data_IF_008024152234
#
_entry.id   IF_008024152234
#
_cell.length_a   1.000
_cell.length_b   1.000
_cell.length_c   1.000
_cell.angle_alpha   90.00
_cell.angle_beta   90.00
_cell.angle_gamma   90.00
#
_symmetry.space_group_name_H-M   'P 1'
#
loop_
_entity.id
_entity.type
_entity.pdbx_description
1 polymer ?
#
# COMPACT_ATOMS: atom_id res chain seq x y z
N UNK A 1 -61.49 6.79 -52.89
CA UNK A 1 -60.46 7.87 -53.45
C UNK A 1 -60.36 8.03 -51.75
N UNK A 2 -59.54 7.62 -51.47
CA UNK A 2 -59.16 7.90 -49.68
C UNK A 2 -59.38 9.50 -49.46
N UNK A 3 -59.98 9.70 -48.38
CA UNK A 3 -60.60 11.14 -47.50
C UNK A 3 -58.96 11.87 -47.04
N UNK A 4 -58.46 13.12 -47.65
CA UNK A 4 -57.01 13.57 -46.95
C UNK A 4 -57.27 13.71 -45.70
N UNK A 5 -58.36 14.11 -45.03
CA UNK A 5 -58.01 14.30 -43.48
C UNK A 5 -58.40 12.99 -42.51
N UNK A 6 -59.04 12.17 -42.98
CA UNK A 6 -58.44 10.64 -42.42
C UNK A 6 -57.02 10.22 -42.61
N UNK A 7 -56.49 10.40 -43.46
CA UNK A 7 -54.94 10.27 -43.57
C UNK A 7 -54.56 11.21 -42.46
N UNK A 8 -54.27 12.29 -42.51
CA UNK A 8 -53.73 13.83 -41.71
C UNK A 8 -53.70 13.04 -40.10
N UNK A 9 -55.30 12.55 -39.63
CA UNK A 9 -55.82 12.47 -38.35
C UNK A 9 -55.38 11.05 -37.88
N UNK A 10 -54.74 10.19 -38.74
CA UNK A 10 -54.29 8.89 -38.61
C UNK A 10 -52.35 9.03 -38.51
N UNK A 11 -51.72 9.96 -38.73
CA UNK A 11 -50.69 10.44 -38.94
C UNK A 11 -50.56 11.11 -37.79
N UNK A 12 -51.13 11.98 -37.42
CA UNK A 12 -51.38 12.87 -36.14
C UNK A 12 -51.13 12.08 -34.91
N UNK A 13 -52.34 10.91 -34.71
CA UNK A 13 -51.95 10.34 -33.97
C UNK A 13 -50.94 8.62 -34.14
N UNK A 14 -50.75 8.69 -34.92
CA UNK A 14 -48.87 7.66 -34.69
C UNK A 14 -47.80 8.82 -34.51
N UNK A 15 -47.89 10.00 -34.67
CA UNK A 15 -46.88 11.43 -34.28
C UNK A 15 -47.15 11.11 -32.63
N UNK A 16 -47.83 11.37 -31.89
CA UNK A 16 -48.31 11.04 -30.46
C UNK A 16 -47.86 9.99 -29.68
N UNK A 17 -48.57 9.29 -30.28
CA UNK A 17 -47.99 7.73 -30.12
C UNK A 17 -46.60 7.12 -29.64
N UNK A 18 -45.74 7.91 -30.60
CA UNK A 18 -44.10 7.58 -31.15
C UNK A 18 -43.74 8.53 -30.39
N UNK A 19 -43.81 9.98 -29.60
CA UNK A 19 -43.50 10.59 -28.96
C UNK A 19 -44.29 10.09 -27.20
N UNK A 20 -45.23 9.31 -27.41
CA UNK A 20 -45.62 8.96 -25.77
C UNK A 20 -44.67 7.87 -25.64
N UNK A 21 -43.93 7.25 -26.33
CA UNK A 21 -43.31 5.75 -26.44
C UNK A 21 -42.03 6.41 -25.76
N UNK A 22 -41.57 7.68 -26.61
CA UNK A 22 -40.12 8.38 -26.22
C UNK A 22 -39.92 8.81 -25.18
N UNK A 23 -40.85 9.16 -24.33
CA UNK A 23 -41.26 9.95 -23.21
C UNK A 23 -40.78 8.82 -22.29
N UNK A 24 -41.92 7.62 -22.06
CA UNK A 24 -41.42 6.13 -21.43
C UNK A 24 -40.02 5.95 -21.30
N UNK A 25 -39.41 5.77 -22.61
CA UNK A 25 -38.44 5.34 -22.46
C UNK A 25 -37.39 6.04 -21.63
N UNK A 26 -37.71 7.48 -22.27
CA UNK A 26 -36.58 8.28 -21.31
C UNK A 26 -36.81 8.54 -20.24
N UNK A 27 -37.80 8.26 -19.13
CA UNK A 27 -38.46 8.56 -17.98
C UNK A 27 -37.99 6.94 -17.36
N UNK A 28 -37.59 5.77 -18.33
CA UNK A 28 -37.61 4.63 -17.76
C UNK A 28 -35.66 4.65 -17.49
N UNK A 29 -35.18 4.98 -18.40
CA UNK A 29 -33.70 5.22 -18.77
C UNK A 29 -33.03 6.35 -17.52
N UNK A 30 -34.20 7.22 -16.96
CA UNK A 30 -33.78 8.36 -16.36
C UNK A 30 -33.84 7.32 -14.88
N UNK A 31 -34.81 6.73 -14.62
CA UNK A 31 -34.97 6.05 -13.14
C UNK A 31 -34.36 4.55 -13.18
N UNK A 32 -33.80 4.12 -13.91
CA UNK A 32 -32.47 3.08 -13.63
C UNK A 32 -31.46 3.86 -13.43
N UNK A 33 -30.94 5.15 -14.34
CA UNK A 33 -29.57 5.78 -14.06
C UNK A 33 -29.71 5.92 -12.64
N UNK A 34 -30.70 6.97 -11.92
CA UNK A 34 -30.49 7.50 -10.64
C UNK A 34 -30.59 6.19 -10.04
N UNK A 35 -31.35 5.08 -9.64
CA UNK A 35 -31.14 4.00 -9.17
C UNK A 35 -29.23 3.50 -8.98
N UNK A 36 -28.70 3.26 -10.46
CA UNK A 36 -27.49 2.94 -10.89
C UNK A 36 -26.38 4.18 -9.52
N UNK A 37 -26.86 5.09 -9.95
CA UNK A 37 -26.12 6.35 -9.25
C UNK A 37 -26.81 6.62 -7.50
N UNK A 38 -27.77 6.11 -7.22
CA UNK A 38 -27.88 5.90 -5.49
C UNK A 38 -27.35 4.89 -5.18
N UNK A 39 -27.55 3.47 -5.46
CA UNK A 39 -26.91 2.70 -5.60
C UNK A 39 -25.54 2.45 -5.01
N UNK A 40 -24.57 3.21 -5.61
CA UNK A 40 -23.30 3.59 -6.10
C UNK A 40 -22.99 4.71 -4.90
N UNK A 41 -23.95 5.76 -4.80
CA UNK A 41 -23.60 6.63 -3.42
C UNK A 41 -23.64 6.01 -2.59
N UNK A 42 -24.65 5.36 -2.19
CA UNK A 42 -25.10 4.54 -0.86
C UNK A 42 -23.93 2.94 -0.65
N UNK A 43 -23.56 2.57 -1.54
CA UNK A 43 -22.16 1.94 -1.22
C UNK A 43 -21.17 2.74 -0.96
N UNK A 44 -20.84 3.68 -1.37
CA UNK A 44 -19.53 4.97 -1.04
C UNK A 44 -20.16 5.19 0.28
N UNK A 45 -21.11 5.79 0.79
CA UNK A 45 -21.32 6.42 1.78
C UNK A 45 -21.00 5.20 3.24
N UNK A 46 -21.94 4.25 3.09
CA UNK A 46 -21.75 3.03 3.56
C UNK A 46 -20.32 2.23 3.93
N UNK A 47 -19.96 2.50 2.63
CA UNK A 47 -17.99 1.86 2.84
C UNK A 47 -17.56 3.10 4.07
N UNK A 48 -17.99 4.27 3.74
CA UNK A 48 -16.85 5.65 4.34
C UNK A 48 -17.30 6.02 5.71
N UNK A 49 -18.85 5.29 6.18
CA UNK A 49 -19.17 5.04 7.17
C UNK A 49 -18.39 3.87 8.54
N UNK A 50 -19.03 2.76 7.51
CA UNK A 50 -18.46 1.90 8.09
C UNK A 50 -16.47 1.78 8.49
N UNK A 51 -15.99 2.39 7.41
CA UNK A 51 -14.66 2.66 7.72
C UNK A 51 -14.01 4.03 8.79
N UNK A 52 -14.79 4.24 9.23
CA UNK A 52 -14.86 5.45 10.22
C UNK A 52 -15.46 4.77 11.59
N UNK A 53 -15.76 4.19 11.74
CA UNK A 53 -16.26 3.54 12.87
C UNK A 53 -15.17 1.87 12.99
N UNK A 54 -14.05 1.58 12.63
CA UNK A 54 -13.18 1.01 12.42
C UNK A 54 -12.46 1.35 13.63
N UNK A 55 -12.01 0.81 14.47
CA UNK A 55 -10.70 0.76 15.01
C UNK A 55 -9.31 -0.33 14.85
N UNK A 56 -8.40 0.03 14.14
CA UNK A 56 -7.43 -0.98 14.26
C UNK A 56 -6.06 -0.78 14.55
N UNK A 57 -5.14 -1.67 15.25
CA UNK A 57 -3.91 -1.16 15.71
C UNK A 57 -2.47 -2.30 14.92
N UNK A 58 -2.41 -1.82 13.95
CA UNK A 58 -1.61 -2.52 12.83
C UNK A 58 -0.28 -2.01 13.10
N UNK A 59 0.45 -2.47 13.72
CA UNK A 59 1.72 -1.78 13.74
C UNK A 59 2.94 -3.37 13.34
N UNK A 60 3.77 -3.06 12.13
CA UNK A 60 5.01 -4.15 11.78
C UNK A 60 6.06 -3.52 12.10
N UNK A 61 7.18 -4.49 12.79
CA UNK A 61 8.43 -4.32 12.48
C UNK A 61 8.86 -4.85 10.96
N UNK A 62 8.89 -4.13 10.42
CA UNK A 62 9.77 -4.56 8.81
C UNK A 62 11.24 -4.52 8.65
N UNK A 63 11.76 -5.99 8.39
CA UNK A 63 13.25 -5.98 8.05
C UNK A 63 13.76 -6.61 6.01
N UNK A 64 14.25 -5.42 5.91
CA UNK A 64 14.85 -5.78 4.32
C UNK A 64 16.45 -5.49 4.10
N UNK A 65 16.78 -6.43 3.07
CA UNK A 65 18.53 -6.05 2.99
C UNK A 65 19.07 -5.88 1.95
N UNK A 66 20.01 -5.00 1.50
CA UNK A 66 20.82 -4.91 0.80
C UNK A 66 20.72 -5.98 0.04
N UNK A 67 20.59 -6.10 -2.01
CA UNK A 67 21.22 -7.22 -2.65
C UNK A 67 22.14 -7.62 -2.14
N UNK A 68 22.38 -9.01 -1.68
CA UNK A 68 23.59 -10.19 -1.52
C UNK A 68 23.74 -9.76 0.35
N UNK A 69 23.29 -8.95 0.83
CA UNK A 69 23.28 -8.03 1.51
C UNK A 69 24.85 -6.96 2.01
N UNK A 70 25.33 -6.70 0.87
CA UNK A 70 26.21 -5.99 0.81
C UNK A 70 25.98 -4.96 1.26
N UNK A 71 26.99 -4.12 2.18
CA UNK A 71 27.18 -2.57 2.58
C UNK A 71 26.84 -1.99 1.69
N UNK A 72 25.99 -1.55 0.94
CA UNK A 72 26.13 -0.03 0.13
C UNK A 72 25.35 0.94 0.63
N UNK A 73 24.33 0.70 1.96
CA UNK A 73 24.05 2.21 2.60
C UNK A 73 25.04 3.13 3.20
N UNK A 74 25.35 3.83 2.45
CA UNK A 74 26.26 4.88 3.38
C UNK A 74 26.07 5.88 4.69
N UNK A 75 26.86 5.55 5.43
CA UNK A 75 26.01 5.93 7.04
C UNK A 75 26.47 7.31 7.24
N UNK A 76 27.34 7.87 6.20
CA UNK A 76 27.32 9.61 6.57
C UNK A 76 25.76 10.27 5.49
N UNK A 77 25.17 9.14 4.80
CA UNK A 77 24.37 9.87 3.97
C UNK A 77 22.56 8.88 4.54
N UNK A 78 23.02 8.19 5.38
CA UNK A 78 22.16 7.31 5.49
C UNK A 78 20.64 8.40 5.59
N UNK A 79 20.73 9.38 6.69
CA UNK A 79 19.46 10.24 6.73
C UNK A 79 19.22 10.68 5.45
N UNK A 80 19.39 10.64 4.55
CA UNK A 80 18.71 11.17 3.26
C UNK A 80 17.83 9.98 2.68
N UNK A 81 18.24 8.83 3.01
CA UNK A 81 17.42 7.41 2.42
C UNK A 81 16.35 7.60 3.66
N UNK A 82 16.74 7.72 5.12
CA UNK A 82 15.67 7.97 5.76
C UNK A 82 14.66 9.02 5.57
N UNK A 83 14.82 10.22 4.84
CA UNK A 83 13.93 11.23 4.56
C UNK A 83 13.02 10.89 3.19
N UNK A 84 13.87 10.10 2.44
CA UNK A 84 13.41 9.80 1.12
C UNK A 84 11.91 9.11 1.56
N UNK A 85 12.81 7.42 2.31
CA UNK A 85 12.04 6.62 3.14
C UNK A 85 10.29 7.41 4.10
N UNK A 86 10.79 8.30 4.71
CA UNK A 86 9.53 9.15 5.74
C UNK A 86 8.42 9.83 4.28
N UNK A 87 8.92 10.40 2.91
CA UNK A 87 8.28 10.67 2.67
C UNK A 87 7.42 10.12 1.48
N UNK A 88 7.61 9.02 1.37
CA UNK A 88 6.60 7.71 1.01
C UNK A 88 6.19 7.08 2.05
N UNK A 89 6.43 7.38 2.85
CA UNK A 89 5.05 6.29 3.90
C UNK A 89 4.05 7.64 4.22
N UNK A 90 4.66 8.68 4.51
CA UNK A 90 3.67 9.96 4.31
C UNK A 90 2.65 10.13 2.98
N UNK A 91 3.14 10.09 2.10
CA UNK A 91 2.18 9.92 1.35
C UNK A 91 1.50 8.63 0.97
N UNK A 92 1.97 7.46 1.39
CA UNK A 92 0.87 6.30 1.35
C UNK A 92 -0.29 6.26 2.82
N UNK A 93 -0.29 7.61 3.38
CA UNK A 93 -0.89 7.78 4.63
C UNK A 93 -0.40 6.54 5.59
N UNK A 94 0.55 5.75 5.79
CA UNK A 94 0.88 5.64 6.78
C UNK A 94 1.86 5.98 7.99
N UNK A 95 2.19 5.57 9.10
CA UNK A 95 2.84 6.32 10.29
C UNK A 95 4.03 5.48 10.38
N UNK A 96 5.50 6.28 10.39
CA UNK A 96 6.29 6.07 10.77
C UNK A 96 6.72 5.68 12.12
N UNK A 97 7.17 5.14 12.97
CA UNK A 97 7.08 5.20 14.67
C UNK A 97 9.13 5.15 14.40
N UNK A 98 9.55 4.31 13.69
CA UNK A 98 10.80 4.48 13.93
C UNK A 98 11.48 3.44 12.56
N UNK A 99 12.80 4.05 11.93
CA UNK A 99 13.69 4.13 11.32
C UNK A 99 15.19 3.52 11.65
N UNK A 100 15.90 2.58 11.18
CA UNK A 100 17.06 2.78 11.82
C UNK A 100 18.15 1.47 10.65
N UNK A 101 18.58 0.92 11.11
CA UNK A 101 19.71 0.08 10.31
C UNK A 101 21.26 0.11 10.09
N UNK A 102 21.70 -0.82 9.59
CA UNK A 102 23.53 -0.87 9.16
C UNK A 102 23.12 -0.52 7.59
N UNK A 103 24.41 -0.52 7.02
CA UNK A 103 24.94 -0.66 5.97
C UNK A 103 24.49 -1.27 4.96
N UNK A 104 23.75 -2.75 5.47
CA UNK A 104 23.57 -3.89 4.28
C UNK A 104 21.74 -4.09 4.36
N UNK A 105 21.39 -3.51 5.90
CA UNK A 105 20.05 -3.90 5.81
C UNK A 105 19.21 -2.74 6.58
N UNK A 106 18.02 -2.52 6.72
CA UNK A 106 16.96 -2.04 7.17
C UNK A 106 15.73 -2.41 8.38
N UNK A 107 15.59 -1.70 9.39
CA UNK A 107 14.31 -2.10 10.21
C UNK A 107 13.50 -0.57 10.22
N UNK A 108 12.64 -1.26 10.10
CA UNK A 108 11.19 -0.20 10.20
C UNK A 108 9.96 -0.49 11.17
N UNK A 109 9.67 0.70 12.18
CA UNK A 109 8.92 0.30 12.93
C UNK A 109 7.70 0.90 12.45
N UNK A 110 6.43 0.13 11.39
CA UNK A 110 5.35 1.22 10.74
C UNK A 110 4.37 0.79 11.21
N UNK A 111 3.15 1.95 11.53
CA UNK A 111 1.73 1.34 11.59
C UNK A 111 1.03 1.57 9.80
N UNK A 112 0.67 0.62 9.32
CA UNK A 112 0.12 0.84 7.87
C UNK A 112 -1.72 0.93 8.00
N UNK A 113 -2.29 1.32 7.15
CA UNK A 113 -3.89 1.24 7.28
C UNK A 113 -3.99 0.24 6.30
N UNK A 114 -5.12 -0.02 7.36
CA UNK A 114 -6.30 -1.53 7.45
C UNK A 114 -6.28 -2.24 5.52
N UNK A 115 -6.57 -0.80 4.92
CA UNK A 115 -6.92 -0.89 3.17
C UNK A 115 -5.52 -1.20 2.40
N UNK A 116 -4.64 -1.25 3.14
CA UNK A 116 -3.14 -1.40 2.58
C UNK A 116 -2.56 -2.72 2.50
N UNK A 117 -2.15 -3.42 1.62
CA UNK A 117 -1.52 -4.62 1.68
C UNK A 117 0.08 -4.48 1.76
N UNK A 118 0.77 -4.93 2.70
CA UNK A 118 1.90 -4.70 3.35
C UNK A 118 2.88 -5.42 2.20
N UNK A 119 2.09 -6.47 1.21
CA UNK A 119 3.13 -7.14 0.03
C UNK A 119 3.19 -5.96 -0.65
N UNK A 120 2.20 -5.04 -1.37
CA UNK A 120 1.89 -4.05 -2.04
C UNK A 120 2.75 -2.86 -1.87
N UNK A 121 2.44 -2.32 -0.31
CA UNK A 121 3.24 -1.36 0.27
C UNK A 121 4.88 -1.72 0.23
N UNK A 122 5.14 -2.76 0.22
CA UNK A 122 6.93 -2.79 0.37
C UNK A 122 7.01 -3.07 -1.17
N UNK A 123 6.72 -3.26 -1.94
CA UNK A 123 7.39 -3.65 -3.28
C UNK A 123 7.18 -2.29 -3.75
N UNK A 124 6.16 -1.16 -3.39
CA UNK A 124 6.10 0.05 -4.08
C UNK A 124 7.33 0.95 -3.30
N UNK A 125 7.70 0.76 -1.78
CA UNK A 125 8.90 1.48 -1.12
C UNK A 125 10.00 0.96 -1.37
N UNK A 126 10.15 -0.75 -1.89
CA UNK A 126 11.40 -1.05 -2.83
C UNK A 126 12.07 -0.77 -4.20
N UNK A 127 11.02 -0.46 -4.52
CA UNK A 127 11.04 -0.10 -5.63
C UNK A 127 11.31 1.67 -6.23
N UNK A 128 10.50 2.11 -5.35
CA UNK A 128 11.16 3.58 -5.06
C UNK A 128 12.38 4.26 -4.78
N UNK A 129 12.78 3.81 -3.27
CA UNK A 129 13.59 3.51 -2.57
C UNK A 129 15.20 2.93 -3.76
N UNK A 130 14.55 2.25 -4.27
CA UNK A 130 15.99 1.51 -5.48
C UNK A 130 16.36 2.57 -6.61
N UNK A 131 15.30 2.88 -6.95
CA UNK A 131 15.17 3.96 -8.43
C UNK A 131 16.00 4.98 -7.60
N UNK A 132 15.22 5.58 -6.32
CA UNK A 132 16.25 6.89 -6.05
C UNK A 132 17.91 6.75 -5.56
N UNK A 133 18.01 5.93 -4.95
CA UNK A 133 19.40 5.10 -4.56
C UNK A 133 20.56 4.95 -5.71
N UNK A 134 20.19 4.53 -7.12
CA UNK A 134 20.63 3.82 -8.11
C UNK A 134 21.30 5.38 -8.43
N UNK A 135 20.24 5.79 -8.73
CA UNK A 135 20.36 7.30 -9.52
C UNK A 135 21.55 8.77 -8.30
N UNK A 136 21.33 8.78 -7.06
CA UNK A 136 22.03 8.96 -6.00
C UNK A 136 23.92 8.89 -6.09
N UNK A 137 24.33 9.38 -5.97
CA UNK A 137 25.76 9.79 -6.39
C UNK A 137 26.29 8.63 -4.50
N UNK A 138 25.83 9.91 -3.89
CA UNK A 138 26.04 9.67 -2.51
C UNK A 138 25.88 7.30 -2.01
N UNK A 139 25.42 6.72 -2.87
CA UNK A 139 25.38 5.77 -2.67
C UNK A 139 26.32 4.89 -4.33
N UNK A 140 26.95 4.93 -4.23
CA UNK A 140 27.82 4.23 -5.08
C UNK A 140 27.64 2.79 -5.50
N UNK A 141 27.77 2.47 -4.08
CA UNK A 141 27.74 0.59 -4.02
C UNK A 141 25.87 -0.16 -4.38
N UNK A 142 25.35 0.75 -4.25
CA UNK A 142 23.97 0.81 -4.09
C UNK A 142 23.63 0.19 -5.76
N UNK A 143 23.25 -1.42 -5.43
CA UNK A 143 22.82 -2.37 -6.77
C UNK A 143 21.41 -2.43 -6.65
N UNK A 144 21.18 -2.91 -6.00
CA UNK A 144 19.47 -2.93 -5.20
C UNK A 144 19.45 -3.33 -3.84
N UNK A 145 17.81 -3.76 -3.43
CA UNK A 145 17.36 -4.39 -2.67
C UNK A 145 17.22 -6.11 -2.78
N UNK A 146 17.96 -7.00 -1.53
CA UNK A 146 17.24 -8.30 -1.60
C UNK A 146 15.99 -8.81 -1.60
N UNK A 147 15.83 -9.50 -2.34
CA UNK A 147 14.37 -10.74 -2.70
C UNK A 147 13.58 -10.85 -1.01
N UNK A 148 12.52 -10.36 -0.91
CA UNK A 148 11.21 -10.28 0.00
C UNK A 148 12.09 -9.55 0.95
N UNK A 149 10.89 -9.89 2.17
CA UNK A 149 11.73 -8.93 3.95
C UNK A 149 10.62 -9.76 5.03
N UNK A 150 10.81 -9.79 5.97
CA UNK A 150 10.34 -9.90 7.05
C UNK A 150 9.42 -8.97 7.58
N UNK A 151 8.25 -9.47 8.00
CA UNK A 151 7.32 -8.56 8.50
C UNK A 151 6.49 -9.07 9.93
N UNK A 152 6.57 -8.58 10.77
CA UNK A 152 6.15 -8.59 12.17
C UNK A 152 5.13 -7.92 13.01
N UNK A 153 3.86 -8.04 13.50
CA UNK A 153 3.35 -7.64 13.98
C UNK A 153 3.60 -7.43 16.03
N UNK A 154 3.03 -6.30 16.71
CA UNK A 154 3.70 -6.54 17.55
C UNK A 154 2.78 -5.39 18.77
N UNK A 155 2.36 -5.74 19.48
CA UNK A 155 1.16 -5.14 20.91
C UNK A 155 1.60 -3.78 21.07
N UNK A 156 0.96 -3.19 21.58
CA UNK A 156 0.85 -1.89 22.28
C UNK A 156 2.27 -1.55 23.26
N UNK A 157 2.47 -2.76 23.93
CA UNK A 157 2.96 -2.88 25.02
C UNK A 157 4.88 -3.25 24.56
N UNK A 158 4.34 -3.72 23.59
CA UNK A 158 5.81 -3.98 22.83
C UNK A 158 6.88 -3.03 21.68
N UNK A 159 5.73 -2.10 21.96
CA UNK A 159 6.36 -0.81 21.01
C UNK A 159 7.37 0.32 21.05
N UNK A 160 7.60 -0.01 22.43
CA UNK A 160 8.98 0.83 23.16
C UNK A 160 9.54 -0.09 23.54
N UNK A 161 9.70 -1.32 23.13
CA UNK A 161 10.76 -2.30 23.48
C UNK A 161 11.39 -2.44 21.74
N UNK A 162 10.73 -2.70 21.30
CA UNK A 162 11.21 -2.73 19.24
C UNK A 162 11.82 -1.42 18.76
N UNK A 163 11.22 -0.60 19.45
CA UNK A 163 11.74 1.03 18.87
C UNK A 163 13.07 1.25 19.38
N UNK A 164 13.43 1.02 20.88
CA UNK A 164 14.53 0.98 21.33
C UNK A 164 15.68 -0.25 20.96
N UNK A 165 15.10 -1.26 20.13
CA UNK A 165 16.20 -2.44 19.47
C UNK A 165 17.14 -1.99 18.59
N UNK A 166 15.92 -0.67 17.53
CA UNK A 166 16.24 0.09 16.17
C UNK A 166 17.18 0.87 16.54
N UNK A 167 16.71 1.80 17.72
CA UNK A 167 17.65 2.71 18.36
C UNK A 167 18.82 2.15 18.55
N UNK A 168 19.42 0.90 19.07
CA UNK A 168 20.34 0.72 19.68
C UNK A 168 21.11 -0.53 18.35
N UNK A 169 20.74 -0.30 17.51
CA UNK A 169 21.56 -1.77 15.90
C UNK A 169 22.58 -1.65 15.60
N UNK A 170 23.27 0.01 15.57
CA UNK A 170 24.49 0.23 15.58
C UNK A 170 25.55 -0.76 16.88
N UNK A 171 25.66 -0.48 18.00
CA UNK A 171 25.42 -1.24 18.82
C UNK A 171 25.81 -2.75 19.18
N UNK A 172 24.21 -3.28 18.79
CA UNK A 172 24.10 -4.43 18.47
C UNK A 172 24.48 -5.11 18.01
N UNK A 173 25.21 -4.34 16.20
CA UNK A 173 25.71 -4.98 15.00
C UNK A 173 27.47 -5.10 15.52
N UNK A 174 27.95 -4.99 16.63
CA UNK A 174 29.25 -4.88 17.02
C UNK A 174 29.37 -6.25 17.66
N UNK A 175 28.28 -6.89 17.89
CA UNK A 175 28.54 -8.48 18.43
C UNK A 175 27.84 -9.23 17.30
N UNK A 176 26.83 -9.42 16.92
CA UNK A 176 25.63 -10.38 15.93
C UNK A 176 26.23 -9.70 14.38
N UNK A 177 26.19 -10.72 13.82
CA UNK A 177 26.13 -10.48 12.13
C UNK A 177 24.48 -10.55 11.96
N UNK A 178 24.06 -9.61 10.36
CA UNK A 178 22.98 -9.99 10.55
C UNK A 178 22.21 -10.94 9.73
N UNK A 179 22.88 -12.24 9.69
CA UNK A 179 22.08 -13.07 9.02
C UNK A 179 22.03 -14.13 10.58
N UNK A 180 22.86 -13.98 11.71
CA UNK A 180 22.67 -14.51 12.95
C UNK A 180 20.89 -13.65 13.32
N UNK A 181 21.15 -12.30 13.72
CA UNK A 181 20.29 -11.19 13.71
C UNK A 181 18.68 -11.88 13.13
N UNK A 182 18.90 -11.88 11.55
CA UNK A 182 17.62 -12.41 11.19
C UNK A 182 17.14 -13.11 11.06
N UNK A 183 17.77 -13.97 11.34
CA UNK A 183 17.55 -15.79 11.74
C UNK A 183 16.85 -15.67 13.28
N UNK A 184 17.27 -15.41 13.74
CA UNK A 184 16.55 -14.98 15.08
C UNK A 184 15.31 -14.46 15.51
N UNK A 185 15.11 -13.59 14.42
CA UNK A 185 13.71 -12.26 14.37
C UNK A 185 12.79 -13.45 13.80
N UNK A 186 13.54 -13.96 12.85
CA UNK A 186 12.02 -14.87 12.19
C UNK A 186 11.87 -16.21 13.03
N UNK A 187 12.55 -16.73 13.86
CA UNK A 187 12.58 -18.02 14.64
C UNK A 187 11.52 -17.03 15.82
N UNK A 188 12.04 -16.48 16.53
CA UNK A 188 11.28 -15.80 17.98
C UNK A 188 9.92 -15.44 17.49
N UNK A 189 9.62 -14.76 16.17
CA UNK A 189 8.11 -14.09 15.70
C UNK A 189 7.52 -15.52 15.44
N UNK A 190 7.80 -16.44 15.36
CA UNK A 190 7.32 -17.89 15.06
C UNK A 190 7.07 -18.19 13.63
N UNK A 191 8.17 -17.72 12.95
CA UNK A 191 8.16 -18.02 11.53
C UNK A 191 9.45 -19.28 11.17
N UNK A 192 9.09 -20.02 9.94
CA UNK A 192 10.31 -21.19 10.02
C UNK A 192 11.41 -20.76 8.54
N UNK A 193 12.64 -21.15 8.47
CA UNK A 193 12.76 -21.05 7.84
C UNK A 193 13.51 -22.23 7.07
N UNK A 194 13.56 -22.10 6.10
CA UNK A 194 13.98 -23.04 4.99
C UNK A 194 15.38 -22.41 4.28
N UNK A 195 16.53 -23.52 4.64
CA UNK A 195 17.91 -22.26 4.60
C UNK A 195 18.40 -22.85 2.91
N UNK A 196 17.47 -23.62 2.08
CA UNK A 196 17.50 -23.52 0.39
C UNK A 196 17.29 -22.09 0.28
N UNK A 197 16.56 -21.18 0.80
CA UNK A 197 16.06 -19.64 0.03
C UNK A 197 16.82 -18.57 1.28
N UNK A 198 17.14 -18.99 2.39
CA UNK A 198 17.64 -18.16 3.27
C UNK A 198 18.71 -16.81 2.85
N UNK A 199 18.47 -15.92 2.87
CA UNK A 199 19.27 -15.08 2.21
C UNK A 199 19.94 -14.98 1.18
N UNK A 200 19.26 -15.84 0.05
CA UNK A 200 19.35 -15.46 -1.46
C UNK A 200 18.76 -14.63 -2.17
N UNK A 201 19.46 -14.21 -3.08
CA UNK A 201 18.60 -13.47 -4.29
C UNK A 201 19.21 -14.05 -5.73
#
# INVERSE_FOLDING_TARGET
MCNPQYRRRNERKRAEMAALGVERHLLFLSRRLTQKIMRCLASHLYFAYFCTMSYTHLVYHIVWRTYRSLPAINEEHERQLYAYIYGYVTKHKATLIRLGGMPDHIHMLISIPPDVAVSEFMKGLKFATSTWLKQNPDFPLFSGWGEGYAAFTYSKDQIPVVKQYIMNQKEHHKVTTFAEEYRKFIIDNGGTIDDRYFLKD
#
